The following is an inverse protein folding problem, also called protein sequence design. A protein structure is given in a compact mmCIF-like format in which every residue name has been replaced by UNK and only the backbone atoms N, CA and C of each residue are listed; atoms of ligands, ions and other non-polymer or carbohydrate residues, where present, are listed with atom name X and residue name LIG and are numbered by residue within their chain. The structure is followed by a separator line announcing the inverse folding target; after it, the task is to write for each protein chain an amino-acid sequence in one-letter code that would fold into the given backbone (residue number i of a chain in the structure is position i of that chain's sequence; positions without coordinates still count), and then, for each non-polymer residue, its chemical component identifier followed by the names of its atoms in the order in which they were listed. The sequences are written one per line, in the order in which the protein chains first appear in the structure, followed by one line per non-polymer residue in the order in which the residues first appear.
data_IF_878269764621
#
_entry.id   IF_878269764621
#
_cell.length_a   1.000
_cell.length_b   1.000
_cell.length_c   1.000
_cell.angle_alpha   90.00
_cell.angle_beta   90.00
_cell.angle_gamma   90.00
#
_symmetry.space_group_name_H-M   'P 1'
#
loop_
_entity.id
_entity.type
_entity.pdbx_description
1 polymer ?
#
# COMPACT_ATOMS: atom_id res chain seq x y z
N UNK A 1 11.77 14.38 -13.90
CA UNK A 1 12.51 13.83 -12.34
C UNK A 1 13.51 13.62 -11.95
N UNK A 2 13.63 13.90 -10.70
CA UNK A 2 15.10 14.05 -10.09
C UNK A 2 15.98 12.45 -9.56
N UNK A 3 16.97 12.63 -10.16
CA UNK A 3 17.86 11.27 -9.82
C UNK A 3 18.04 11.24 -8.64
N UNK A 4 18.06 12.17 -8.18
CA UNK A 4 18.40 11.74 -6.32
C UNK A 4 16.67 11.24 -5.64
N UNK A 5 15.57 11.52 -6.10
CA UNK A 5 14.26 10.91 -6.23
C UNK A 5 13.96 9.69 -6.22
N UNK A 6 14.26 9.96 -7.65
CA UNK A 6 14.47 8.40 -8.29
C UNK A 6 15.24 7.22 -7.55
N UNK A 7 16.50 7.86 -7.46
CA UNK A 7 17.04 6.64 -6.31
C UNK A 7 16.66 6.11 -5.75
N UNK A 8 16.43 6.84 -4.63
CA UNK A 8 15.75 6.94 -2.83
C UNK A 8 14.41 6.21 -3.41
N UNK A 9 13.42 6.18 -4.08
CA UNK A 9 12.24 5.48 -3.95
C UNK A 9 12.56 4.11 -4.88
N UNK A 10 13.79 3.62 -5.72
CA UNK A 10 13.97 2.25 -6.24
C UNK A 10 14.14 1.87 -4.77
N UNK A 11 15.63 2.41 -4.26
CA UNK A 11 15.71 1.71 -2.60
C UNK A 11 14.98 1.16 -1.88
N UNK A 12 14.26 2.44 -1.57
CA UNK A 12 13.07 2.27 -0.72
C UNK A 12 12.02 0.77 -1.25
N UNK A 13 11.67 0.86 -2.46
CA UNK A 13 10.80 -0.16 -2.88
C UNK A 13 11.27 -1.64 -2.96
N UNK A 14 12.87 -1.70 -3.40
CA UNK A 14 14.23 -2.65 -2.70
C UNK A 14 13.42 -3.19 -1.24
N UNK A 15 13.73 -1.91 -0.44
CA UNK A 15 13.54 -3.02 0.83
C UNK A 15 12.09 -2.97 1.25
N UNK A 16 11.02 -2.65 0.75
CA UNK A 16 9.87 -2.66 1.18
C UNK A 16 9.64 -4.30 0.11
N UNK A 17 9.69 -4.49 -0.80
CA UNK A 17 9.47 -6.13 -1.30
C UNK A 17 10.75 -6.97 -0.96
N UNK A 18 11.93 -6.70 -0.24
CA UNK A 18 12.53 -7.58 0.51
C UNK A 18 11.88 -8.56 2.28
N UNK A 19 11.34 -6.92 2.86
CA UNK A 19 10.46 -6.80 3.54
C UNK A 19 9.62 -7.87 3.57
N UNK A 20 8.68 -7.50 2.46
CA UNK A 20 7.19 -8.70 2.34
C UNK A 20 8.00 -10.06 1.98
N UNK A 21 8.97 -10.03 1.34
CA UNK A 21 9.48 -11.64 1.29
C UNK A 21 9.62 -12.11 2.46
N UNK A 22 10.32 -11.29 3.16
CA UNK A 22 10.68 -11.95 4.49
C UNK A 22 9.27 -12.26 5.26
N UNK A 23 8.27 -11.22 4.90
CA UNK A 23 7.10 -11.71 6.13
C UNK A 23 6.17 -12.67 5.71
N UNK A 24 6.22 -12.73 4.32
CA UNK A 24 5.58 -14.07 3.49
C UNK A 24 6.11 -15.09 3.67
N UNK A 25 7.10 -15.43 4.11
CA UNK A 25 8.10 -16.67 4.12
C UNK A 25 7.99 -17.30 5.65
N UNK A 26 7.73 -16.20 6.58
CA UNK A 26 7.59 -16.77 7.54
C UNK A 26 5.85 -16.64 8.28
N UNK A 27 4.68 -16.27 7.46
CA UNK A 27 3.81 -16.53 7.72
C UNK A 27 3.33 -18.37 7.06
N UNK A 28 4.31 -17.94 5.59
CA UNK A 28 3.85 -19.77 5.34
C UNK A 28 4.45 -20.90 6.27
N UNK A 29 5.82 -20.39 7.18
CA UNK A 29 6.20 -21.42 7.47
C UNK A 29 5.61 -21.92 8.76
N UNK A 30 4.45 -20.38 9.22
CA UNK A 30 3.75 -20.73 10.27
C UNK A 30 2.08 -21.09 10.12
N UNK A 31 1.38 -20.95 8.48
CA UNK A 31 0.44 -21.18 8.98
C UNK A 31 0.45 -22.34 7.56
N UNK A 32 1.22 -22.66 6.93
CA UNK A 32 1.42 -23.34 5.70
C UNK A 32 0.96 -22.67 4.18
N UNK A 33 0.97 -23.15 2.97
CA UNK A 33 1.20 -22.67 2.00
C UNK A 33 -0.57 -22.18 1.56
N UNK A 34 -1.50 -22.71 2.03
CA UNK A 34 -3.35 -22.75 1.75
C UNK A 34 -3.83 -22.06 2.82
N UNK A 35 -3.08 -21.34 3.81
CA UNK A 35 -3.68 -20.47 4.68
C UNK A 35 -4.51 -19.25 3.69
N UNK A 36 -5.95 -19.36 4.25
CA UNK A 36 -6.52 -18.06 3.58
C UNK A 36 -6.25 -16.68 4.12
N UNK A 37 -5.93 -15.89 3.58
CA UNK A 37 -5.81 -14.48 3.47
C UNK A 37 -7.35 -13.45 2.68
N UNK A 38 -7.52 -12.61 3.30
CA UNK A 38 -8.43 -11.51 3.11
C UNK A 38 -8.71 -10.14 4.13
N UNK A 39 -8.93 -8.91 3.16
CA UNK A 39 -9.51 -8.14 3.80
C UNK A 39 -10.87 -8.31 4.70
N UNK A 40 -10.97 -7.37 5.68
CA UNK A 40 -12.82 -7.81 6.34
C UNK A 40 -13.81 -7.04 5.48
N UNK A 41 -14.49 -7.65 5.22
CA UNK A 41 -15.31 -7.38 4.26
C UNK A 41 -15.56 -6.61 3.05
N UNK A 42 -14.55 -7.56 2.23
CA UNK A 42 -14.59 -6.57 1.18
C UNK A 42 -14.47 -8.44 -0.15
N UNK A 43 -15.32 -7.42 -1.61
CA UNK A 43 -15.68 -8.85 -2.31
C UNK A 43 -14.36 -8.82 -3.40
N UNK A 44 -13.03 -7.77 -2.80
CA UNK A 44 -11.91 -7.36 -4.02
C UNK A 44 -11.11 -8.17 -3.52
N UNK A 45 -11.33 -9.32 -2.90
CA UNK A 45 -9.73 -9.99 -2.38
C UNK A 45 -8.74 -9.16 -1.48
N UNK A 46 -7.24 -8.83 -2.34
CA UNK A 46 -6.81 -7.60 -2.01
C UNK A 46 -6.44 -6.57 -3.48
N UNK A 47 -7.47 -5.78 -2.82
CA UNK A 47 -7.72 -4.63 -4.00
C UNK A 47 -7.30 -4.18 -4.60
N UNK A 48 -5.74 -3.61 -4.50
CA UNK A 48 -4.72 -2.99 -5.01
C UNK A 48 -4.21 -3.99 -6.34
N UNK A 49 -3.58 -5.20 -5.81
CA UNK A 49 -3.35 -6.16 -6.73
C UNK A 49 -4.53 -6.40 -7.64
N UNK A 50 -5.57 -6.44 -7.27
CA UNK A 50 -7.21 -6.95 -7.92
C UNK A 50 -6.94 -6.07 -9.12
N UNK A 51 -7.04 -4.93 -8.78
CA UNK A 51 -7.30 -3.84 -9.37
C UNK A 51 -6.26 -3.62 -10.54
N UNK A 52 -5.43 -3.73 -10.10
CA UNK A 52 -3.96 -3.81 -11.52
C UNK A 52 -3.81 -4.78 -12.16
N UNK A 53 -3.97 -6.38 -11.78
CA UNK A 53 -3.21 -7.58 -12.44
C UNK A 53 -4.91 -8.36 -12.52
N UNK A 54 -5.81 -8.11 -11.87
CA UNK A 54 -7.06 -9.37 -12.38
C UNK A 54 -6.84 -10.34 -10.96
N UNK A 55 -5.33 -10.47 -10.85
CA UNK A 55 -4.98 -11.66 -9.64
C UNK A 55 -5.80 -11.71 -8.52
N UNK A 56 -6.72 -12.78 -8.21
CA UNK A 56 -7.30 -12.94 -7.17
C UNK A 56 -6.58 -13.26 -6.13
N UNK A 57 -6.03 -12.92 -4.95
CA UNK A 57 -5.36 -13.24 -4.16
C UNK A 57 -6.08 -13.96 -2.99
N UNK A 58 -6.59 -15.05 -2.65
CA UNK A 58 -6.49 -16.22 -1.90
C UNK A 58 -6.29 -16.59 -0.80
N UNK A 59 -5.12 -17.20 -0.72
CA UNK A 59 -3.72 -17.87 -0.54
C UNK A 59 -2.99 -17.13 -0.01
N UNK A 60 -1.80 -17.74 0.62
CA UNK A 60 -0.42 -17.33 0.81
C UNK A 60 0.48 -17.30 -0.09
N UNK A 61 0.14 -19.19 -0.53
CA UNK A 61 0.44 -19.13 -2.09
C UNK A 61 0.29 -18.38 -3.17
N UNK A 62 -0.60 -17.58 -3.60
CA UNK A 62 -0.96 -16.54 -4.04
C UNK A 62 -0.15 -15.37 -4.18
N UNK A 63 0.01 -14.73 -2.67
CA UNK A 63 0.75 -13.78 -2.82
C UNK A 63 2.72 -14.19 -2.82
N UNK A 64 2.87 -15.24 -3.17
CA UNK A 64 4.31 -15.42 -3.69
C UNK A 64 4.58 -15.00 -5.26
N UNK A 65 3.29 -15.26 -5.72
CA UNK A 65 3.42 -15.42 -7.10
C UNK A 65 3.23 -13.51 -7.65
N UNK A 66 2.54 -13.32 -6.63
CA UNK A 66 2.63 -11.60 -7.18
C UNK A 66 3.93 -10.73 -6.19
N UNK A 67 4.66 -10.97 -5.68
CA UNK A 67 6.17 -10.73 -4.82
C UNK A 67 6.93 -11.02 -6.05
N UNK A 68 6.41 -12.48 -7.02
CA UNK A 68 7.87 -12.91 -8.32
C UNK A 68 7.34 -11.74 -8.90
N UNK A 69 6.11 -11.10 -9.45
CA UNK A 69 5.69 -9.88 -10.28
C UNK A 69 6.51 -8.75 -9.72
N UNK A 70 6.50 -8.60 -8.43
CA UNK A 70 7.31 -7.04 -7.79
C UNK A 70 8.64 -7.24 -8.27
N UNK A 71 9.23 -8.26 -8.08
CA UNK A 71 10.66 -8.56 -8.23
C UNK A 71 11.25 -7.87 -10.19
N UNK A 72 9.89 -8.15 -10.42
CA UNK A 72 10.41 -8.28 -12.45
C UNK A 72 10.04 -6.44 -12.61
N UNK A 73 9.04 -5.91 -11.51
CA UNK A 73 8.92 -4.50 -11.95
C UNK A 73 9.92 -3.35 -11.00
N UNK A 74 10.61 -4.18 -10.03
CA UNK A 74 11.68 -3.17 -9.99
C UNK A 74 13.02 -3.05 -10.78
N UNK A 75 13.35 -1.83 -10.97
CA UNK A 75 14.31 -1.15 -11.79
C UNK A 75 15.83 -1.23 -11.71
N UNK A 76 16.64 -1.31 -12.08
CA UNK A 76 17.89 -1.10 -11.19
C UNK A 76 18.05 0.14 -10.95
N UNK A 77 19.33 0.86 -9.67
CA UNK A 77 19.34 1.63 -9.48
C UNK A 77 19.89 2.44 -10.20
N UNK A 78 19.60 4.07 -10.95
CA UNK A 78 20.15 4.61 -11.29
C UNK A 78 21.50 5.10 -11.45
N UNK A 79 22.31 4.65 -12.46
CA UNK A 79 23.77 4.73 -12.33
C UNK A 79 24.58 6.27 -11.80
N UNK A 80 26.04 6.34 -11.48
CA UNK A 80 26.36 7.91 -11.15
C UNK A 80 26.35 8.66 -12.20
N UNK A 81 26.99 8.07 -13.53
CA UNK A 81 27.01 8.69 -14.44
C UNK A 81 25.84 8.40 -15.60
N UNK A 82 25.85 8.84 -16.84
CA UNK A 82 25.13 8.79 -17.87
C UNK A 82 23.69 7.73 -17.57
N UNK A 83 22.94 8.77 -16.92
CA UNK A 83 21.30 7.84 -16.84
C UNK A 83 20.44 8.68 -17.94
N UNK A 84 19.97 7.43 -17.86
CA UNK A 84 17.93 8.03 -18.66
C UNK A 84 17.01 8.56 -18.07
N UNK A 85 16.15 8.78 -18.40
CA UNK A 85 14.94 9.43 -17.83
C UNK A 85 14.03 8.44 -17.10
N UNK A 86 14.05 8.28 -15.91
CA UNK A 86 13.45 7.14 -15.21
C UNK A 86 12.05 7.21 -14.86
N UNK A 87 11.33 8.31 -15.10
CA UNK A 87 10.12 8.23 -14.59
C UNK A 87 9.14 6.69 -14.80
N UNK A 88 9.16 5.91 -15.69
CA UNK A 88 8.34 4.58 -15.75
C UNK A 88 9.15 3.83 -14.82
N UNK A 89 10.32 3.65 -14.68
CA UNK A 89 10.57 2.94 -13.75
C UNK A 89 10.17 2.86 -12.54
N UNK A 90 10.56 4.38 -12.06
CA UNK A 90 9.89 4.74 -10.64
C UNK A 90 8.86 4.80 -10.32
N UNK A 91 7.90 4.60 -11.39
CA UNK A 91 6.40 4.43 -11.03
C UNK A 91 6.34 2.87 -11.31
N UNK A 92 6.96 1.81 -11.55
CA UNK A 92 6.87 0.58 -11.69
C UNK A 92 7.34 0.19 -10.02
N UNK A 93 7.96 0.74 -10.12
CA UNK A 93 8.63 0.73 -8.27
C UNK A 93 7.69 0.53 -7.16
N UNK A 94 7.28 2.40 -7.51
CA UNK A 94 5.97 2.62 -6.57
C UNK A 94 5.01 1.18 -6.81
N UNK A 95 4.72 1.09 -8.02
CA UNK A 95 3.48 -0.29 -8.29
C UNK A 95 3.96 -1.57 -6.98
N UNK A 96 5.23 -1.92 -7.33
CA UNK A 96 5.83 -3.00 -6.37
C UNK A 96 5.69 -2.84 -5.13
N UNK A 97 6.08 -1.33 -4.63
CA UNK A 97 5.82 -0.81 -3.15
C UNK A 97 4.24 -1.29 -2.73
N UNK A 98 3.34 -0.65 -3.69
CA UNK A 98 1.82 -0.95 -3.17
C UNK A 98 1.80 -2.66 -3.09
N UNK A 99 2.15 -3.20 -4.20
CA UNK A 99 1.59 -4.44 -4.04
C UNK A 99 2.38 -5.04 -2.60
N UNK A 100 3.27 -5.15 -2.02
CA UNK A 100 4.17 -5.76 -1.03
C UNK A 100 3.72 -4.96 0.24
N UNK A 101 3.33 -3.58 0.36
CA UNK A 101 2.93 -3.01 1.59
C UNK A 101 1.26 -3.85 2.00
N UNK A 102 0.88 -3.90 0.75
CA UNK A 102 -0.75 -5.10 0.84
C UNK A 102 -0.70 -6.11 1.40
N UNK A 103 0.51 -6.83 0.81
CA UNK A 103 0.46 -8.33 1.12
C UNK A 103 1.09 -8.08 2.93
N UNK A 104 1.91 -7.10 2.94
CA UNK A 104 2.37 -7.44 4.56
C UNK A 104 1.08 -6.74 5.43
N UNK A 105 0.23 -6.13 5.39
CA UNK A 105 -0.88 -5.80 5.80
C UNK A 105 -1.83 -7.09 5.72
N UNK A 106 -2.23 -7.77 4.88
CA UNK A 106 -2.90 -8.71 4.98
C UNK A 106 -3.09 -9.35 6.15
N UNK A 107 -1.09 -10.26 5.91
CA UNK A 107 -0.77 -10.99 6.93
C UNK A 107 -0.85 -10.47 8.18
N UNK A 108 -0.87 -8.76 8.66
CA UNK A 108 -0.90 -8.09 9.94
C UNK A 108 -2.39 -8.82 10.50
N UNK A 109 -3.60 -8.78 9.36
CA UNK A 109 -5.12 -9.34 10.01
C UNK A 109 -4.69 -10.90 10.16
N UNK A 110 -3.68 -11.94 9.79
CA UNK A 110 -3.56 -13.15 10.12
C UNK A 110 -2.70 -13.22 11.12
N UNK A 111 -1.71 -12.68 10.74
CA UNK A 111 -0.82 -13.11 12.73
C UNK A 111 -0.89 -12.01 13.62
N UNK A 112 -1.78 -10.71 13.66
CA UNK A 112 -1.35 -9.57 14.49
C UNK A 112 -0.05 -8.82 14.60
N UNK A 113 0.18 -7.58 15.35
CA UNK A 113 -1.22 -7.08 15.83
C UNK A 113 -1.91 -6.68 15.13
N UNK A 114 -3.34 -6.80 16.13
CA UNK A 114 -4.33 -6.10 15.10
C UNK A 114 -4.19 -5.02 14.60
N UNK A 115 -4.65 -4.69 13.63
CA UNK A 115 -4.55 -3.17 12.67
C UNK A 115 -5.92 -2.25 13.37
N UNK A 116 -6.51 -2.76 13.63
CA UNK A 116 -7.58 -2.03 14.49
C UNK A 116 -7.62 -2.02 15.78
N UNK A 117 -7.34 -1.17 16.74
CA UNK A 117 -7.35 -0.65 17.89
C UNK A 117 -7.55 1.04 18.17
N UNK A 118 -8.22 1.40 18.70
CA UNK A 118 -8.53 2.38 19.33
C UNK A 118 -8.82 3.60 18.44
N UNK A 119 -8.20 4.63 17.60
CA UNK A 119 -8.08 5.40 16.37
C UNK A 119 -7.77 4.84 15.58
N UNK A 120 -7.14 3.44 15.30
CA UNK A 120 -7.00 2.70 13.94
C UNK A 120 -7.53 2.53 13.90
N UNK A 121 -8.12 3.02 12.26
CA UNK A 121 -9.49 1.30 11.77
C UNK A 121 -9.43 0.43 11.37
N UNK A 122 -7.83 0.26 10.41
CA UNK A 122 -7.15 -0.75 9.43
C UNK A 122 -8.13 -0.61 7.70
N UNK A 123 -8.29 -1.69 7.33
CA UNK A 123 -8.61 -1.37 6.11
C UNK A 123 -10.34 -1.27 6.08
N UNK A 124 -10.79 -0.29 5.11
CA UNK A 124 -11.62 0.65 5.04
C UNK A 124 -12.72 -1.08 4.12
N UNK A 125 -13.63 -0.99 4.78
CA UNK A 125 -14.65 -1.87 3.80
C UNK A 125 -15.44 -1.62 3.07
N UNK A 126 -16.11 -2.49 1.62
CA UNK A 126 -16.63 -2.26 0.84
C UNK A 126 -17.77 -1.20 0.77
N UNK A 127 -18.62 -1.31 2.52
CA UNK A 127 -19.81 -0.64 3.06
C UNK A 127 -19.38 0.54 3.29
N UNK A 128 -18.00 1.15 3.97
CA UNK A 128 -17.68 2.59 4.19
C UNK A 128 -17.48 3.25 3.26
N UNK A 129 -15.90 2.23 1.60
CA UNK A 129 -16.01 3.02 0.44
C UNK A 129 -17.35 3.09 -0.20
N UNK A 130 -18.28 2.44 -0.70
CA UNK A 130 -19.84 2.61 -1.11
C UNK A 130 -20.54 3.83 -0.23
N UNK A 131 -20.67 4.05 1.25
CA UNK A 131 -21.35 5.29 1.89
C UNK A 131 -20.57 6.64 1.04
N UNK A 132 -19.20 6.20 1.59
CA UNK A 132 -18.23 7.88 1.11
C UNK A 132 -18.51 8.20 -0.71
N UNK A 133 -18.21 7.24 -1.09
CA UNK A 133 -18.62 6.90 -2.75
C UNK A 133 -19.68 8.22 -3.39
N UNK A 134 -20.97 8.12 -2.27
CA UNK A 134 -21.89 8.99 -2.71
C UNK A 134 -21.75 10.36 -2.47
N UNK A 135 -20.74 11.20 -1.44
CA UNK A 135 -20.22 12.36 -0.98
C UNK A 135 -19.45 12.77 -1.73
N UNK A 136 -18.74 11.69 -3.08
CA UNK A 136 -17.49 12.27 -3.87
C UNK A 136 -19.00 12.73 -4.89
N UNK A 137 -19.72 11.55 -5.79
CA UNK A 137 -20.28 12.38 -6.48
C UNK A 137 -21.11 13.37 -6.39
N UNK A 138 -22.04 13.47 -5.55
CA UNK A 138 -22.70 14.43 -5.51
C UNK A 138 -21.50 15.87 -4.79
N UNK A 139 -20.52 15.38 -4.98
CA UNK A 139 -19.72 16.99 -4.71
C UNK A 139 -19.88 17.46 -3.27
N UNK A 140 -20.27 16.50 -2.34
CA UNK A 140 -20.28 17.33 -0.80
C UNK A 140 -18.67 16.84 -0.23
N UNK A 141 -18.10 16.16 -0.78
CA UNK A 141 -16.55 15.87 -0.21
C UNK A 141 -15.89 15.73 -1.41
N UNK A 142 -15.25 17.40 -1.68
CA UNK A 142 -14.33 17.58 -3.14
C UNK A 142 -13.05 16.63 -2.93
N UNK A 143 -12.84 15.90 -2.56
CA UNK A 143 -11.23 15.31 -1.97
C UNK A 143 -11.68 14.68 -0.84
N UNK A 144 -9.91 13.84 -1.14
CA UNK A 144 -9.90 13.32 0.28
C UNK A 144 -8.07 13.61 0.82
N UNK A 145 -7.40 13.71 1.64
CA UNK A 145 -6.05 14.08 1.86
C UNK A 145 -5.66 12.87 3.20
N UNK A 146 -4.69 12.34 2.30
CA UNK A 146 -3.74 11.15 2.59
C UNK A 146 -2.81 12.21 3.28
N UNK A 147 -2.60 12.28 4.46
CA UNK A 147 -1.78 12.86 5.56
C UNK A 147 -0.26 11.64 5.88
N UNK A 148 0.56 11.67 5.46
CA UNK A 148 1.35 10.15 6.05
C UNK A 148 2.55 11.28 6.79
N UNK A 149 3.32 10.99 8.06
CA UNK A 149 4.66 11.11 8.98
C UNK A 149 3.94 12.12 9.95
N UNK A 150 4.84 12.97 10.42
CA UNK A 150 4.63 13.98 11.59
C UNK A 150 5.04 15.34 11.59
N UNK A 151 3.93 16.13 11.83
CA UNK A 151 4.62 17.61 12.04
C UNK A 151 5.47 18.11 12.89
N UNK A 152 6.29 19.09 13.25
CA UNK A 152 6.93 19.73 13.84
C UNK A 152 6.40 19.77 15.27
N UNK A 153 5.18 20.42 15.53
CA UNK A 153 4.43 19.95 16.63
C UNK A 153 3.19 19.59 16.43
N UNK A 154 2.39 19.08 17.83
CA UNK A 154 0.83 19.01 17.77
C UNK A 154 0.06 20.41 17.05
N UNK A 155 -0.03 21.56 17.76
CA UNK A 155 -0.76 22.70 17.03
C UNK A 155 -0.26 22.85 15.34
N UNK A 156 0.17 22.46 14.97
CA UNK A 156 0.85 22.68 13.64
C UNK A 156 0.02 21.56 12.80
N UNK A 157 0.01 20.72 13.45
CA UNK A 157 -1.45 19.40 13.09
C UNK A 157 -2.51 19.25 13.67
N UNK A 158 -3.01 20.01 14.03
CA UNK A 158 -4.12 20.17 14.51
C UNK A 158 -4.46 21.12 13.81
N UNK A 159 -3.93 22.32 13.81
CA UNK A 159 -4.43 23.25 12.46
C UNK A 159 -4.29 23.00 11.11
N UNK A 160 -3.94 22.08 10.59
CA UNK A 160 -3.81 21.46 9.29
C UNK A 160 -4.92 20.84 9.30
N UNK A 161 -4.95 19.75 10.19
CA UNK A 161 -6.15 19.06 10.12
C UNK A 161 -7.46 20.37 10.13
N UNK A 162 -7.49 20.99 11.24
CA UNK A 162 -8.61 22.04 10.89
C UNK A 162 -9.26 22.70 9.97
N UNK A 163 -7.84 23.02 9.08
CA UNK A 163 -8.11 23.49 7.52
C UNK A 163 -8.76 22.33 6.42
N UNK A 164 -8.93 21.32 6.43
CA UNK A 164 -8.95 20.74 5.63
C UNK A 164 -10.48 20.12 6.11
N UNK A 165 -10.75 19.67 7.05
CA UNK A 165 -12.01 19.56 7.73
C UNK A 165 -13.16 21.07 7.27
N UNK A 166 -12.60 22.32 7.24
CA UNK A 166 -13.40 23.48 6.89
C UNK A 166 -13.80 23.34 5.19
N UNK A 167 -12.63 22.53 4.66
CA UNK A 167 -12.97 22.87 3.34
C UNK A 167 -13.84 21.27 2.84
N UNK A 168 -14.47 20.35 4.04
CA UNK A 168 -15.23 19.45 3.17
C UNK A 168 -13.89 18.08 3.21
N UNK A 169 -12.84 18.04 3.81
CA UNK A 169 -11.73 17.23 3.22
C UNK A 169 -11.39 16.60 4.17
#
# INVERSE_FOLDING_TARGET
MSKIIATSAIKGAYRIVEQAEKTLKDAIKKHGPDQHIEFPNTGYYLPIIYSMTGTAVEKLSDAEKVLEECMKLLPSVPPDKLWLPYLGGTLDAGIATLWAEEIIEVIKYLDGPSPVEGIWLGAATDVIIRERGIEFVDGTAPGFAACVGACKDNKTAVKIARELQEKNI
#
